data_IF_405989386468
#
_entry.id   IF_405989386468
#
_cell.length_a   1.000
_cell.length_b   1.000
_cell.length_c   1.000
_cell.angle_alpha   90.00
_cell.angle_beta   90.00
_cell.angle_gamma   90.00
#
_symmetry.space_group_name_H-M   'P 1'
#
loop_
_entity.id
_entity.type
_entity.pdbx_description
1 polymer ?
#
# COMPACT_ATOMS: atom_id res chain seq x y z
N UNK A 1 -12.64 -43.20 -67.03
CA UNK A 1 -11.71 -43.19 -66.17
C UNK A 1 -12.03 -41.60 -65.39
N UNK A 2 -12.67 -41.82 -64.41
CA UNK A 2 -12.65 -40.59 -64.04
C UNK A 2 -11.90 -39.84 -63.15
N UNK A 3 -11.41 -39.09 -62.93
CA UNK A 3 -10.14 -38.31 -61.69
C UNK A 3 -11.24 -37.72 -60.72
N UNK A 4 -10.91 -38.09 -59.68
CA UNK A 4 -11.59 -37.29 -58.62
C UNK A 4 -10.64 -35.59 -58.13
N UNK A 5 -11.63 -35.15 -58.12
CA UNK A 5 -11.13 -33.30 -57.69
C UNK A 5 -10.78 -33.55 -56.23
N UNK A 6 -9.98 -33.25 -55.95
CA UNK A 6 -9.29 -32.93 -55.04
C UNK A 6 -9.92 -31.65 -54.42
N UNK A 7 -10.48 -30.99 -53.50
CA UNK A 7 -10.89 -30.08 -52.62
C UNK A 7 -9.84 -29.92 -51.65
N UNK A 8 -9.35 -28.63 -51.84
CA UNK A 8 -8.28 -28.08 -51.19
C UNK A 8 -8.91 -27.25 -50.18
N UNK A 9 -9.40 -27.78 -48.85
CA UNK A 9 -9.66 -26.65 -47.73
C UNK A 9 -8.74 -25.53 -47.52
N UNK A 10 -8.82 -24.47 -47.95
CA UNK A 10 -8.11 -23.65 -47.26
C UNK A 10 -8.87 -23.60 -45.72
N UNK A 11 -7.18 -23.97 -45.13
CA UNK A 11 -7.52 -23.95 -43.64
C UNK A 11 -7.18 -22.20 -43.48
N UNK A 12 -8.86 -21.35 -43.19
CA UNK A 12 -8.06 -20.41 -42.70
C UNK A 12 -7.86 -20.12 -41.56
N UNK A 13 -6.50 -19.63 -41.53
CA UNK A 13 -5.90 -19.64 -39.75
C UNK A 13 -7.16 -18.40 -39.38
N UNK A 14 -8.19 -18.72 -38.01
CA UNK A 14 -8.45 -17.59 -37.45
C UNK A 14 -7.85 -17.72 -36.28
N UNK A 15 -6.86 -16.72 -36.34
CA UNK A 15 -6.77 -15.82 -35.24
C UNK A 15 -7.85 -15.63 -34.47
N UNK A 16 -7.79 -16.64 -33.29
CA UNK A 16 -8.33 -15.72 -31.70
C UNK A 16 -7.94 -14.35 -32.11
N UNK A 17 -8.47 -13.46 -32.21
CA UNK A 17 -8.33 -12.01 -31.52
C UNK A 17 -8.41 -12.24 -29.95
N UNK A 18 -7.20 -12.02 -29.68
CA UNK A 18 -6.57 -11.83 -28.08
C UNK A 18 -7.58 -10.64 -27.69
N UNK A 19 -8.23 -10.62 -26.39
CA UNK A 19 -8.83 -9.95 -25.44
C UNK A 19 -7.98 -9.29 -25.04
N UNK A 20 -8.06 -7.66 -24.97
CA UNK A 20 -6.88 -7.06 -23.39
C UNK A 20 -7.69 -7.85 -22.16
N UNK A 21 -6.18 -8.10 -21.92
CA UNK A 21 -6.19 -9.10 -20.15
C UNK A 21 -6.19 -7.84 -19.27
N UNK A 22 -6.68 -8.01 -18.79
CA UNK A 22 -6.67 -7.08 -17.57
C UNK A 22 -6.16 -8.05 -16.38
N UNK A 23 -4.93 -7.25 -15.39
CA UNK A 23 -4.69 -8.04 -14.13
C UNK A 23 -4.21 -7.34 -13.38
N UNK A 24 -5.66 -7.07 -12.58
CA UNK A 24 -5.58 -6.46 -11.17
C UNK A 24 -4.54 -6.86 -9.79
N UNK A 25 -3.76 -6.58 -9.40
CA UNK A 25 -2.91 -6.67 -8.00
C UNK A 25 -4.07 -7.09 -6.57
N UNK A 26 -3.62 -8.07 -6.47
CA UNK A 26 -4.57 -8.63 -5.34
C UNK A 26 -4.49 -7.18 -4.18
N UNK A 27 -3.01 -7.05 -3.73
CA UNK A 27 -2.77 -6.42 -2.49
C UNK A 27 -2.86 -4.82 -3.33
N UNK A 28 -3.69 -4.59 -4.41
CA UNK A 28 -4.12 -2.95 -4.46
C UNK A 28 -5.04 -2.29 -3.18
N UNK A 29 -4.80 -1.23 -3.11
CA UNK A 29 -5.75 -0.10 -2.07
C UNK A 29 -4.67 0.03 -1.22
N UNK A 30 -5.65 0.90 -0.07
CA UNK A 30 -5.37 0.89 1.35
C UNK A 30 -4.96 -0.78 2.05
N UNK A 31 -3.58 -0.23 2.63
CA UNK A 31 -3.19 -1.21 3.64
C UNK A 31 -3.53 -1.09 5.09
N UNK A 32 -3.93 -1.66 5.87
CA UNK A 32 -4.09 -1.69 7.24
C UNK A 32 -3.71 -0.19 8.17
N UNK A 33 -2.45 -0.21 8.04
CA UNK A 33 -2.20 0.98 8.65
C UNK A 33 -2.88 2.47 7.77
N UNK A 34 -2.66 2.70 6.66
CA UNK A 34 -3.65 3.61 6.01
C UNK A 34 -4.97 3.69 6.55
N UNK A 35 -6.16 2.49 6.44
CA UNK A 35 -6.93 2.58 6.24
C UNK A 35 -7.17 2.64 8.35
N UNK A 36 -6.91 2.17 8.72
CA UNK A 36 -6.80 2.24 10.18
C UNK A 36 -6.91 4.10 10.80
N UNK A 37 -6.18 4.71 9.87
CA UNK A 37 -5.62 6.06 10.01
C UNK A 37 -7.04 6.67 9.64
N UNK A 38 -7.18 6.74 8.13
CA UNK A 38 -8.17 7.60 7.67
C UNK A 38 -9.87 7.17 8.68
N UNK A 39 -10.02 6.13 8.84
CA UNK A 39 -11.12 5.83 9.96
C UNK A 39 -10.96 6.34 11.47
N UNK A 40 -9.94 6.60 11.87
CA UNK A 40 -9.34 7.41 13.41
C UNK A 40 -10.02 8.68 13.02
N UNK A 41 -8.98 9.01 11.87
CA UNK A 41 -9.51 10.54 11.35
C UNK A 41 -11.51 11.01 11.48
N UNK A 42 -11.74 9.97 10.55
CA UNK A 42 -13.24 10.00 10.21
C UNK A 42 -14.18 10.28 11.38
N UNK A 43 -13.86 9.34 12.41
CA UNK A 43 -14.47 8.96 13.74
C UNK A 43 -14.15 10.40 14.39
N UNK A 44 -12.95 11.24 14.62
CA UNK A 44 -12.27 12.57 15.25
C UNK A 44 -12.94 13.53 15.28
N UNK A 45 -13.50 13.36 13.55
CA UNK A 45 -14.63 14.69 13.36
C UNK A 45 -15.58 15.47 14.42
N UNK A 46 -15.47 16.79 14.64
CA UNK A 46 -14.54 17.87 14.26
C UNK A 46 -13.23 17.79 14.84
N UNK A 47 -11.83 17.75 13.29
CA UNK A 47 -10.64 17.74 14.16
C UNK A 47 -9.58 18.50 13.38
N UNK A 48 -8.29 18.24 13.24
CA UNK A 48 -7.34 18.86 12.49
C UNK A 48 -6.20 17.67 12.64
N UNK A 49 -5.83 17.34 11.32
CA UNK A 49 -4.45 16.44 10.95
C UNK A 49 -3.49 17.31 11.36
N UNK A 50 -1.86 16.80 11.78
CA UNK A 50 -0.96 17.35 11.90
C UNK A 50 -0.16 16.70 10.62
N UNK A 51 -0.18 17.23 9.48
CA UNK A 51 0.35 17.39 7.86
C UNK A 51 -1.57 16.51 7.70
N UNK A 52 -1.35 15.91 6.62
CA UNK A 52 -1.95 15.14 5.52
C UNK A 52 -1.89 13.92 6.09
N UNK A 53 -3.41 13.46 6.55
CA UNK A 53 -3.49 12.01 6.94
C UNK A 53 -2.61 11.04 6.20
N UNK A 54 -2.40 10.94 5.09
CA UNK A 54 -2.31 9.78 3.85
C UNK A 54 -1.43 10.81 2.63
N UNK A 55 -1.06 10.61 1.94
CA UNK A 55 -0.91 11.16 0.54
C UNK A 55 -1.85 11.00 -0.62
N UNK A 56 -2.83 11.58 -0.19
CA UNK A 56 -4.28 10.82 -1.66
C UNK A 56 -5.27 12.24 -1.36
N UNK A 57 -5.04 13.08 -2.34
CA UNK A 57 -6.06 14.57 -2.73
C UNK A 57 -7.02 14.24 -2.25
N UNK A 58 -7.92 13.34 -2.81
CA UNK A 58 -9.15 12.72 -2.79
C UNK A 58 -9.80 12.66 -1.63
N UNK A 59 -8.64 11.64 -0.79
CA UNK A 59 -8.95 11.37 0.77
C UNK A 59 -9.20 12.70 1.65
N UNK A 60 -8.22 13.42 1.33
CA UNK A 60 -8.06 14.58 2.17
C UNK A 60 -9.07 15.39 1.83
N UNK A 61 -9.75 15.64 0.80
CA UNK A 61 -10.76 16.45 0.65
C UNK A 61 -12.02 15.77 0.88
N UNK A 62 -12.19 14.76 1.00
CA UNK A 62 -13.50 13.68 1.44
C UNK A 62 -13.37 14.24 3.06
N UNK A 63 -12.30 14.25 4.01
CA UNK A 63 -12.13 14.18 4.93
C UNK A 63 -12.78 15.59 5.69
N UNK A 64 -12.01 16.54 4.49
CA UNK A 64 -12.48 17.88 4.62
C UNK A 64 -14.08 18.20 4.84
N UNK A 65 -14.75 17.67 4.01
CA UNK A 65 -15.88 17.55 4.44
C UNK A 65 -16.89 16.79 5.30
N UNK A 66 -16.16 16.42 5.88
CA UNK A 66 -16.56 15.98 7.43
C UNK A 66 -16.24 16.41 8.09
N UNK A 67 -15.24 17.36 8.23
CA UNK A 67 -14.64 18.63 8.95
C UNK A 67 -13.32 18.47 9.75
N UNK A 68 -12.78 17.17 9.34
CA UNK A 68 -11.25 17.48 9.33
C UNK A 68 -10.16 17.77 8.28
N UNK A 69 -9.78 19.20 8.85
CA UNK A 69 -8.78 20.02 8.47
C UNK A 69 -7.62 19.24 8.43
N UNK A 70 -6.37 20.38 7.88
CA UNK A 70 -5.26 19.77 8.00
C UNK A 70 -4.31 21.22 8.39
N UNK A 71 -3.44 20.72 9.24
CA UNK A 71 -2.58 21.54 9.74
C UNK A 71 -0.70 21.46 9.56
N UNK A 72 -0.36 22.68 8.99
CA UNK A 72 1.24 21.93 8.46
C UNK A 72 2.03 22.06 10.21
N UNK A 73 1.95 22.45 11.24
CA UNK A 73 2.70 22.44 11.99
C UNK A 73 1.56 22.73 13.62
N UNK A 74 2.15 22.25 15.01
CA UNK A 74 1.38 22.00 15.72
C UNK A 74 0.68 23.82 15.98
N UNK A 75 1.11 24.71 15.68
CA UNK A 75 1.55 25.89 16.38
C UNK A 75 0.28 26.73 15.76
N UNK A 76 -0.54 26.17 14.42
CA UNK A 76 -1.66 25.93 13.86
C UNK A 76 -3.11 25.91 13.99
N UNK A 77 -2.64 24.52 14.88
CA UNK A 77 -3.80 24.02 15.32
C UNK A 77 -4.28 24.83 16.72
N UNK A 78 -5.40 25.17 16.73
CA UNK A 78 -6.57 25.72 17.95
C UNK A 78 -5.99 24.98 18.97
N UNK A 79 -5.75 25.73 20.31
CA UNK A 79 -5.80 25.24 21.63
C UNK A 79 -6.96 24.49 21.99
N UNK A 80 -6.76 23.68 22.67
CA UNK A 80 -7.55 22.78 22.96
C UNK A 80 -8.69 22.03 22.04
N UNK A 81 -8.38 21.94 20.78
CA UNK A 81 -8.57 21.24 19.70
C UNK A 81 -7.99 19.46 19.11
N UNK A 82 -8.96 18.71 18.75
CA UNK A 82 -8.65 17.12 18.67
C UNK A 82 -7.64 17.80 17.67
N UNK A 83 -6.61 16.95 17.93
CA UNK A 83 -5.43 16.87 16.90
C UNK A 83 -5.35 15.09 16.64
N UNK A 84 -4.78 15.35 15.44
CA UNK A 84 -5.19 13.63 14.76
C UNK A 84 -3.19 13.84 14.00
N UNK A 85 -2.60 12.37 14.65
CA UNK A 85 -1.37 12.52 14.05
C UNK A 85 -1.88 11.72 13.24
N UNK A 86 -0.45 11.97 11.85
CA UNK A 86 -0.56 11.08 10.67
C UNK A 86 -0.16 9.27 10.76
N UNK A 87 -0.63 8.60 9.76
CA UNK A 87 -0.34 7.49 9.74
C UNK A 87 1.21 7.39 9.78
N UNK A 88 1.88 8.40 9.38
CA UNK A 88 3.49 8.59 9.10
C UNK A 88 4.02 9.03 10.51
N UNK A 89 3.22 9.09 11.90
CA UNK A 89 3.93 9.40 12.62
C UNK A 89 4.35 10.84 12.53
N UNK A 90 4.48 11.89 13.69
CA UNK A 90 5.66 12.41 13.80
C UNK A 90 6.72 12.42 15.03
N UNK A 91 7.92 13.80 15.66
CA UNK A 91 8.58 13.55 16.07
C UNK A 91 8.09 13.82 18.15
N UNK A 92 8.93 13.51 18.71
CA UNK A 92 8.27 13.64 20.31
C UNK A 92 8.25 15.57 20.42
N UNK A 93 8.56 16.32 19.77
CA UNK A 93 8.55 17.37 19.56
C UNK A 93 7.48 17.96 19.14
N UNK A 94 6.31 17.39 18.42
CA UNK A 94 5.35 17.70 17.96
C UNK A 94 4.28 17.23 19.05
N UNK A 95 4.62 15.90 19.50
CA UNK A 95 3.62 15.73 21.06
C UNK A 95 3.32 16.38 21.53
N UNK A 96 4.72 16.90 22.27
CA UNK A 96 4.97 17.99 23.28
C UNK A 96 4.48 19.27 22.71
N UNK A 97 4.55 19.67 21.93
CA UNK A 97 4.12 21.29 21.28
C UNK A 97 2.50 20.98 21.20
N UNK A 98 1.69 20.15 21.01
CA UNK A 98 0.19 19.80 21.06
C UNK A 98 -0.36 19.62 22.76
N UNK A 99 0.41 18.94 23.84
CA UNK A 99 0.36 18.80 24.92
C UNK A 99 0.38 20.03 25.28
N UNK A 100 1.12 21.02 25.06
CA UNK A 100 1.01 21.94 25.79
C UNK A 100 0.26 22.92 25.71
N UNK A 101 -0.38 22.73 24.16
CA UNK A 101 -1.58 23.55 23.87
C UNK A 101 -2.87 23.05 24.45
N UNK A 102 -2.79 21.83 24.78
CA UNK A 102 -4.28 21.20 25.31
C UNK A 102 -4.95 20.54 24.58
N UNK A 103 -4.50 20.29 23.23
CA UNK A 103 -5.11 19.69 22.67
C UNK A 103 -5.52 17.97 23.03
N UNK A 104 -6.58 17.53 22.34
CA UNK A 104 -6.71 16.05 22.59
C UNK A 104 -6.15 15.26 21.24
N UNK A 105 -5.23 14.52 21.95
CA UNK A 105 -3.98 14.03 20.87
C UNK A 105 -4.97 12.92 20.40
N UNK A 106 -4.99 12.59 19.16
CA UNK A 106 -5.57 11.28 18.61
C UNK A 106 -4.60 10.36 17.88
N UNK A 107 -4.05 9.50 18.33
CA UNK A 107 -2.44 8.61 17.72
C UNK A 107 -3.38 7.80 16.50
N UNK A 108 -3.01 8.32 15.09
CA UNK A 108 -3.26 7.47 14.47
C UNK A 108 -1.67 6.98 13.33
N UNK A 109 -0.68 6.65 14.13
CA UNK A 109 0.47 6.61 13.19
C UNK A 109 0.21 5.08 13.64
N UNK A 110 1.08 4.37 12.01
CA UNK A 110 0.68 3.04 12.10
C UNK A 110 1.54 2.29 12.67
N UNK A 111 0.88 1.09 13.57
CA UNK A 111 1.89 0.25 14.56
C UNK A 111 3.20 0.23 13.80
N UNK A 112 3.96 -0.67 12.34
CA UNK A 112 4.86 -0.66 12.18
C UNK A 112 5.70 0.61 11.91
N UNK A 113 5.33 2.17 12.07
CA UNK A 113 5.81 2.78 12.24
C UNK A 113 5.99 3.47 13.55
N UNK A 114 5.07 2.92 14.63
CA UNK A 114 5.72 3.10 16.10
C UNK A 114 6.50 2.57 16.73
N UNK A 115 6.90 1.14 16.27
CA UNK A 115 7.54 0.23 16.97
C UNK A 115 9.15 0.85 16.34
N UNK A 116 9.44 1.74 14.95
CA UNK A 116 10.83 2.48 14.51
C UNK A 116 10.86 3.42 15.62
N UNK A 117 9.73 4.09 15.89
CA UNK A 117 10.03 4.69 16.85
C UNK A 117 10.33 4.42 18.34
N UNK A 118 9.96 3.76 18.67
CA UNK A 118 10.13 3.11 20.25
C UNK A 118 11.76 2.22 19.99
N UNK A 119 12.01 2.00 18.95
CA UNK A 119 13.40 1.40 18.52
C UNK A 119 14.45 2.86 18.36
N UNK A 120 14.15 3.80 17.85
CA UNK A 120 15.14 4.83 17.68
C UNK A 120 15.39 5.64 19.21
N UNK A 121 13.94 5.49 19.86
CA UNK A 121 14.03 6.21 21.55
C UNK A 121 14.87 5.15 22.41
N UNK A 122 15.12 3.98 22.13
CA UNK A 122 16.09 3.01 22.85
C UNK A 122 17.02 3.02 22.30
N UNK A 123 17.59 3.26 21.06
CA UNK A 123 18.46 3.60 20.66
C UNK A 123 19.06 4.34 21.20
N UNK A 124 18.77 5.98 21.19
CA UNK A 124 18.88 7.16 21.78
C UNK A 124 19.46 7.49 23.13
N UNK A 125 18.48 6.10 23.80
CA UNK A 125 18.45 6.33 25.39
C UNK A 125 19.83 5.55 26.03
N UNK A 126 20.38 4.27 24.95
CA UNK A 126 21.73 3.40 24.76
C UNK A 126 23.19 4.24 24.57
N UNK A 127 22.81 5.76 23.94
CA UNK A 127 23.61 6.24 23.38
C UNK A 127 24.03 6.26 21.63
N UNK A 128 23.30 4.72 21.44
CA UNK A 128 23.62 4.61 19.60
C UNK A 128 23.30 5.11 18.56
N UNK A 129 24.13 5.69 17.91
CA UNK A 129 23.64 6.64 16.23
C UNK A 129 22.50 6.03 15.57
N UNK A 130 21.59 6.56 15.01
CA UNK A 130 20.45 5.89 14.01
C UNK A 130 20.93 6.69 13.10
N UNK A 131 20.89 5.13 12.03
CA UNK A 131 21.06 5.44 10.58
C UNK A 131 19.61 5.11 10.15
N UNK A 132 18.65 6.16 9.68
CA UNK A 132 17.62 5.55 8.84
C UNK A 132 17.82 5.32 7.03
N UNK A 133 17.45 4.45 6.45
CA UNK A 133 17.83 4.23 5.33
C UNK A 133 16.27 4.40 4.74
N UNK A 134 16.24 6.03 4.42
CA UNK A 134 14.97 6.66 3.67
C UNK A 134 15.51 7.93 3.41
N UNK A 135 13.88 8.58 2.55
CA UNK A 135 14.17 9.85 2.32
C UNK A 135 14.00 10.84 3.13
N UNK A 136 14.95 11.58 3.44
CA UNK A 136 15.35 12.73 4.70
C UNK A 136 13.80 13.38 4.82
N UNK A 137 13.73 14.41 3.86
CA UNK A 137 12.36 14.88 3.60
C UNK A 137 11.39 14.05 3.59
N UNK A 138 11.05 12.87 3.61
CA UNK A 138 9.63 12.23 3.84
C UNK A 138 9.59 12.10 5.22
N UNK A 139 7.88 12.69 5.84
CA UNK A 139 7.53 12.19 6.91
C UNK A 139 7.48 11.74 7.87
N UNK A 140 7.65 10.23 7.43
CA UNK A 140 8.07 8.90 7.95
C UNK A 140 9.46 9.53 8.60
N UNK A 141 10.34 9.50 7.59
CA UNK A 141 11.66 9.63 8.34
C UNK A 141 12.13 10.74 9.31
N UNK A 142 11.59 11.79 9.18
CA UNK A 142 11.17 13.10 10.00
C UNK A 142 10.75 12.72 11.09
N UNK A 143 9.51 12.01 11.03
CA UNK A 143 9.30 11.47 12.38
C UNK A 143 9.94 10.51 13.36
N UNK A 144 10.26 9.81 12.14
CA UNK A 144 11.48 8.37 13.06
C UNK A 144 12.70 9.40 14.03
N UNK A 145 13.32 10.46 12.92
CA UNK A 145 14.31 11.40 13.81
C UNK A 145 14.39 11.86 15.05
N UNK A 146 12.85 12.51 14.70
CA UNK A 146 12.83 13.25 16.06
C UNK A 146 12.15 12.46 16.84
N UNK A 147 12.62 11.14 17.00
CA UNK A 147 12.80 10.23 18.29
C UNK A 147 13.83 9.91 19.24
N UNK A 148 14.85 10.62 18.24
CA UNK A 148 16.36 10.82 19.14
C UNK A 148 16.62 11.91 19.42
N UNK A 149 16.99 11.98 20.92
CA UNK A 149 18.05 13.34 20.95
C UNK A 149 19.64 13.01 20.59
N UNK A 150 20.35 12.28 20.06
CA UNK A 150 21.43 11.78 20.05
C UNK A 150 21.58 11.73 18.28
N UNK A 151 23.13 11.31 17.90
CA UNK A 151 23.56 11.19 16.67
C UNK A 151 22.17 10.79 15.73
N UNK A 152 21.86 11.19 14.66
CA UNK A 152 20.73 10.57 13.73
C UNK A 152 20.85 10.90 12.33
N UNK A 153 21.17 10.16 11.28
CA UNK A 153 20.86 10.27 10.33
C UNK A 153 20.47 9.00 8.84
N UNK A 154 19.81 10.06 8.09
CA UNK A 154 18.82 9.85 6.65
C UNK A 154 20.33 9.10 5.80
N UNK A 155 20.38 8.33 5.01
CA UNK A 155 20.44 7.75 4.32
C UNK A 155 20.19 7.54 3.05
N UNK A 156 20.28 7.24 1.49
CA UNK A 156 19.53 7.00 0.04
C UNK A 156 20.42 6.91 -0.89
N UNK A 157 22.07 7.24 -0.40
CA UNK A 157 22.69 7.12 -1.56
C UNK A 157 23.94 6.50 -0.98
N UNK A 158 25.01 6.06 -1.88
CA UNK A 158 26.33 5.85 -1.12
C UNK A 158 27.09 7.25 -0.61
N UNK A 159 26.84 8.16 -1.45
CA UNK A 159 27.21 9.64 -1.21
C UNK A 159 26.83 10.10 0.13
N UNK A 160 25.58 9.60 0.47
CA UNK A 160 25.33 10.20 1.87
C UNK A 160 25.55 8.97 2.66
N UNK A 161 26.14 8.01 2.30
CA UNK A 161 26.93 6.86 3.74
C UNK A 161 28.32 7.63 3.52
N UNK A 162 28.91 7.68 2.46
CA UNK A 162 30.11 8.53 2.49
C UNK A 162 30.03 9.94 3.48
N UNK A 163 29.53 10.43 3.57
CA UNK A 163 29.31 11.54 4.11
C UNK A 163 28.87 11.83 5.83
N UNK A 164 28.66 10.37 6.23
CA UNK A 164 28.72 10.30 7.91
C UNK A 164 30.13 10.26 8.05
N UNK A 165 29.48 10.89 9.79
CA UNK A 165 30.82 11.02 10.05
C UNK A 165 31.65 9.24 10.76
N UNK A 166 32.51 9.10 10.76
CA UNK A 166 33.30 8.18 12.30
C UNK A 166 32.47 8.02 13.08
N UNK A 167 31.93 6.61 13.36
CA UNK A 167 30.93 5.55 14.23
C UNK A 167 31.12 4.40 14.01
N UNK A 168 31.33 3.86 15.74
CA UNK A 168 31.93 2.56 15.94
C UNK A 168 30.51 1.90 16.05
N UNK A 169 29.63 2.21 16.24
CA UNK A 169 28.04 1.56 16.32
C UNK A 169 27.24 1.99 15.52
N UNK A 170 26.27 1.72 15.14
CA UNK A 170 24.72 2.50 14.77
C UNK A 170 23.68 1.06 14.94
N UNK A 171 22.38 1.62 15.39
CA UNK A 171 21.37 1.06 14.70
C UNK A 171 20.68 1.24 13.21
N UNK A 172 20.38 0.34 12.58
CA UNK A 172 20.36 0.68 11.54
C UNK A 172 18.63 0.18 10.94
N UNK A 173 17.73 1.13 10.47
CA UNK A 173 16.03 0.64 10.40
C UNK A 173 16.00 1.33 8.95
N UNK A 174 15.18 1.16 8.29
CA UNK A 174 14.57 1.71 7.15
C UNK A 174 13.56 1.89 7.22
N UNK A 175 12.80 3.06 6.36
CA UNK A 175 11.56 3.89 6.00
C UNK A 175 10.46 2.62 5.86
N UNK A 176 9.39 2.24 6.26
CA UNK A 176 8.54 1.12 5.98
C UNK A 176 8.34 1.01 4.67
N UNK A 177 7.93 2.09 3.66
CA UNK A 177 8.27 1.76 2.19
C UNK A 177 9.42 1.68 1.17
N UNK A 178 10.74 1.39 1.94
CA UNK A 178 11.84 1.27 1.39
C UNK A 178 11.79 -0.24 0.11
N UNK A 179 12.88 -0.28 -0.19
CA UNK A 179 12.77 -1.56 -1.87
C UNK A 179 14.01 -2.23 -1.30
N UNK A 180 13.45 -3.65 -0.72
CA UNK A 180 14.39 -4.31 -0.23
C UNK A 180 15.77 -4.55 -0.70
N UNK A 181 15.79 -4.34 -1.96
CA UNK A 181 17.41 -4.79 -2.65
C UNK A 181 18.26 -3.25 -2.59
N UNK A 182 17.50 -2.27 -2.74
CA UNK A 182 18.69 -0.87 -2.24
C UNK A 182 18.82 -0.62 -0.59
N UNK A 183 17.91 -1.37 -0.05
CA UNK A 183 18.07 -1.20 1.53
C UNK A 183 19.27 -2.46 2.09
N UNK A 184 19.42 -3.74 1.28
CA UNK A 184 20.38 -4.71 1.26
C UNK A 184 21.90 -3.95 0.93
N UNK A 185 21.64 -3.31 -0.16
CA UNK A 185 23.19 -2.71 -0.96
C UNK A 185 23.41 -1.54 0.47
N UNK A 186 22.68 -0.42 0.16
CA UNK A 186 22.88 0.00 1.33
C UNK A 186 23.21 -0.03 2.97
N UNK A 187 23.26 -1.34 3.32
CA UNK A 187 23.56 -1.91 4.95
C UNK A 187 24.73 -2.85 4.28
N UNK A 188 25.21 -2.79 3.07
CA UNK A 188 26.47 -4.40 2.54
C UNK A 188 27.11 -2.91 2.96
N UNK A 189 26.97 -1.44 2.43
CA UNK A 189 28.24 -0.06 2.18
C UNK A 189 28.45 -0.18 3.81
N UNK A 190 26.99 -0.08 4.34
CA UNK A 190 27.58 0.64 5.81
C UNK A 190 28.06 -0.14 6.59
N UNK A 191 28.09 -1.69 6.29
CA UNK A 191 28.78 -2.43 7.24
C UNK A 191 30.33 -2.17 6.88
N UNK A 192 31.06 -2.15 5.63
CA UNK A 192 32.28 -1.45 5.78
C UNK A 192 32.76 -0.19 6.29
N UNK A 193 32.25 0.12 6.66
CA UNK A 193 32.42 1.70 7.30
C UNK A 193 32.06 1.78 8.95
N UNK A 194 31.45 0.72 9.28
CA UNK A 194 30.61 0.89 10.73
C UNK A 194 30.74 -0.70 11.13
N UNK A 195 32.07 -0.24 12.61
CA UNK A 195 31.97 -2.19 12.86
C UNK A 195 31.05 -2.70 13.18
N UNK A 196 30.15 -1.88 13.93
CA UNK A 196 29.07 -2.71 14.49
C UNK A 196 27.54 -1.95 14.32
N UNK A 197 27.27 -2.93 13.43
CA UNK A 197 25.91 -2.41 13.20
C UNK A 197 24.82 -3.26 13.61
N UNK A 198 23.71 -3.10 14.50
CA UNK A 198 22.31 -3.76 14.30
C UNK A 198 20.90 -3.25 13.29
N UNK A 199 21.11 -4.35 12.32
CA UNK A 199 20.14 -3.91 11.23
C UNK A 199 18.42 -3.88 11.12
N UNK A 200 17.95 -3.71 11.65
CA UNK A 200 16.42 -4.20 11.34
C UNK A 200 15.69 -3.42 9.93
N UNK A 201 15.71 -4.54 9.23
CA UNK A 201 15.01 -4.27 7.88
C UNK A 201 13.27 -3.92 8.42
N UNK A 202 12.80 -2.89 8.95
CA UNK A 202 11.73 -2.58 8.77
C UNK A 202 10.33 -1.87 7.84
N UNK A 203 11.35 -2.77 6.72
CA UNK A 203 10.04 -2.47 5.54
C UNK A 203 8.98 -3.36 5.99
N UNK A 204 7.75 -2.51 5.52
CA UNK A 204 6.58 -3.41 6.12
C UNK A 204 6.11 -4.54 5.24
N UNK A 205 5.55 -5.53 5.84
CA UNK A 205 5.00 -6.83 4.67
C UNK A 205 4.28 -6.12 3.80
N UNK A 206 3.20 -5.07 3.93
CA UNK A 206 2.22 -4.76 3.12
C UNK A 206 3.18 -4.13 1.58
N UNK A 207 3.97 -3.39 2.03
CA UNK A 207 5.40 -3.38 0.73
C UNK A 207 5.56 -3.73 0.42
N UNK A 208 6.64 -5.06 0.67
CA UNK A 208 6.63 -5.92 0.27
C UNK A 208 5.88 -6.82 -0.83
N UNK A 209 4.86 -7.50 -0.11
CA UNK A 209 4.18 -8.03 -1.05
C UNK A 209 3.89 -7.50 -2.08
N UNK A 210 3.31 -5.93 -1.77
CA UNK A 210 3.30 -4.61 -3.15
C UNK A 210 4.02 -5.02 -4.36
N UNK A 211 5.69 -4.68 -3.98
CA UNK A 211 6.25 -4.93 -4.56
C UNK A 211 6.80 -5.97 -5.10
N UNK A 212 6.48 -6.95 -5.11
CA UNK A 212 6.49 -8.39 -5.38
C UNK A 212 5.44 -8.73 -6.61
N UNK A 213 4.59 -8.27 -6.26
CA UNK A 213 3.17 -8.59 -7.11
C UNK A 213 3.49 -7.61 -8.05
N UNK A 214 3.78 -6.21 -8.14
CA UNK A 214 4.18 -5.61 -8.94
C UNK A 214 5.06 -5.83 -9.74
N UNK A 215 6.22 -6.31 -9.73
CA UNK A 215 7.24 -6.69 -10.04
C UNK A 215 7.01 -8.10 -10.82
N UNK A 216 6.25 -9.15 -10.59
CA UNK A 216 5.57 -10.43 -11.15
C UNK A 216 4.37 -10.02 -12.40
N UNK A 217 3.45 -8.88 -12.14
CA UNK A 217 2.32 -8.27 -13.33
C UNK A 217 3.59 -7.71 -14.20
N UNK A 218 4.14 -6.57 -14.07
CA UNK A 218 5.05 -5.80 -14.76
C UNK A 218 5.98 -6.50 -15.90
N UNK A 219 6.90 -7.78 -15.34
CA UNK A 219 7.21 -8.82 -16.16
C UNK A 219 7.04 -9.06 -17.84
N UNK A 220 5.39 -9.20 -17.43
CA UNK A 220 4.16 -10.28 -18.27
C UNK A 220 3.10 -8.92 -18.92
N UNK A 221 2.98 -7.57 -18.45
CA UNK A 221 2.43 -6.46 -18.95
C UNK A 221 3.32 -6.11 -20.34
N UNK A 222 1.94 -5.34 -20.89
CA UNK A 222 2.12 -4.66 -22.09
C UNK A 222 2.06 -3.69 -21.55
N UNK A 223 1.46 -3.29 -21.04
CA UNK A 223 1.06 -1.71 -20.21
C UNK A 223 1.25 -2.24 -18.89
N UNK A 224 1.86 -1.29 -17.86
CA UNK A 224 1.26 -0.93 -16.33
C UNK A 224 0.97 0.26 -15.89
N UNK A 225 -0.62 0.13 -15.20
CA UNK A 225 -1.17 1.45 -14.69
C UNK A 225 -0.61 1.05 -12.84
N UNK A 226 -0.26 2.02 -12.55
CA UNK A 226 0.46 2.29 -11.19
C UNK A 226 -0.93 3.28 -10.20
N UNK A 227 -2.10 3.02 -9.66
CA UNK A 227 -3.16 3.95 -9.39
C UNK A 227 -2.64 4.40 -8.06
N UNK A 228 -2.39 5.74 -8.05
CA UNK A 228 -2.40 6.78 -6.76
C UNK A 228 -1.61 7.66 -6.82
N UNK A 229 -1.98 8.37 -5.65
CA UNK A 229 -1.37 9.61 -5.49
C UNK A 229 0.49 10.13 -6.06
N UNK A 230 0.95 11.02 -6.73
CA UNK A 230 2.06 11.05 -7.21
C UNK A 230 2.99 11.40 -6.04
N UNK A 231 2.27 12.07 -5.15
CA UNK A 231 3.67 12.82 -4.31
C UNK A 231 4.09 11.32 -2.85
N UNK A 232 2.81 10.17 -3.40
CA UNK A 232 3.19 9.18 -1.88
C UNK A 232 4.09 8.36 -2.74
N UNK A 233 4.82 8.47 -1.28
CA UNK A 233 6.64 7.76 -1.80
C UNK A 233 6.55 6.15 -1.75
N UNK A 234 5.25 5.36 -1.51
CA UNK A 234 4.91 3.66 -1.82
C UNK A 234 4.06 4.07 -3.26
N UNK A 235 3.97 4.58 -3.81
CA UNK A 235 3.29 4.85 -5.25
C UNK A 235 4.72 4.82 -6.08
N UNK A 236 5.51 6.17 -5.25
CA UNK A 236 6.54 6.38 -6.53
C UNK A 236 7.61 5.16 -6.67
N UNK A 237 7.75 4.67 -5.89
CA UNK A 237 8.50 2.94 -5.68
C UNK A 237 7.83 2.43 -6.44
N UNK A 238 6.78 1.85 -6.25
CA UNK A 238 6.09 0.71 -7.23
C UNK A 238 6.40 1.38 -8.66
N UNK A 239 6.23 2.65 -9.37
CA UNK A 239 6.37 2.53 -10.66
C UNK A 239 7.85 2.79 -10.96
N UNK A 240 8.55 3.01 -10.23
CA UNK A 240 9.93 3.04 -10.60
C UNK A 240 10.72 1.52 -10.88
N UNK A 241 9.94 0.46 -9.71
CA UNK A 241 10.05 -1.01 -9.85
C UNK A 241 8.98 -1.53 -11.17
N UNK A 242 7.85 -1.15 -11.61
CA UNK A 242 6.80 -1.58 -12.49
C UNK A 242 8.04 -0.73 -14.11
N UNK A 243 8.59 0.30 -13.71
CA UNK A 243 8.88 0.86 -15.00
C UNK A 243 10.74 0.08 -14.91
N UNK A 244 11.06 -0.28 -14.50
CA UNK A 244 12.10 -1.20 -14.72
C UNK A 244 11.87 -2.46 -15.55
N UNK A 245 10.76 -3.01 -16.02
CA UNK A 245 10.28 -4.25 -16.05
C UNK A 245 9.39 -4.20 -17.08
N UNK A 246 8.12 -3.24 -17.06
CA UNK A 246 7.34 -2.76 -18.40
C UNK A 246 7.63 -1.72 -19.12
N UNK A 247 8.04 -1.28 -19.79
CA UNK A 247 8.14 0.10 -20.38
C UNK A 247 7.16 0.81 -21.22
N UNK A 248 5.94 0.46 -20.61
CA UNK A 248 4.64 1.18 -21.39
C UNK A 248 4.41 1.26 -19.72
N UNK A 249 4.74 2.36 -18.61
CA UNK A 249 4.31 1.80 -17.24
C UNK A 249 4.10 3.56 -17.06
N UNK A 250 3.00 3.82 -16.33
CA UNK A 250 1.94 5.01 -16.06
C UNK A 250 1.27 5.26 -14.48
N UNK A 251 1.55 6.32 -14.19
CA UNK A 251 0.93 6.41 -12.76
C UNK A 251 -0.05 7.36 -12.98
N UNK A 252 -1.17 6.86 -12.62
CA UNK A 252 -2.74 7.66 -12.60
C UNK A 252 -2.87 7.88 -11.43
N UNK A 253 -3.75 8.93 -11.03
CA UNK A 253 -4.29 9.80 -9.57
C UNK A 253 -6.11 9.51 -10.04
N UNK A 254 -6.38 9.37 -10.85
CA UNK A 254 -8.15 9.18 -11.46
C UNK A 254 -8.06 8.22 -12.78
N UNK A 255 -9.62 7.91 -12.94
CA UNK A 255 -9.99 6.86 -14.14
C UNK A 255 -9.66 8.09 -15.66
N UNK A 256 -10.16 8.96 -15.11
CA UNK A 256 -10.13 10.12 -16.45
C UNK A 256 -8.94 10.45 -16.89
N UNK A 257 -7.73 9.95 -16.34
CA UNK A 257 -6.19 10.18 -16.97
C UNK A 257 -5.67 8.52 -17.84
N UNK A 258 -6.77 7.82 -17.74
CA UNK A 258 -6.59 6.88 -19.01
C UNK A 258 -6.88 7.13 -20.52
N UNK A 259 -7.76 8.02 -20.79
CA UNK A 259 -7.59 8.41 -21.66
C UNK A 259 -6.62 9.43 -22.58
N UNK A 260 -5.52 9.55 -21.93
CA UNK A 260 -4.11 9.98 -22.52
C UNK A 260 -3.39 8.54 -22.49
N UNK A 261 -3.35 7.16 -22.21
CA UNK A 261 -3.06 6.44 -22.76
C UNK A 261 -2.86 5.44 -23.71
N UNK A 262 -2.45 5.19 -24.38
CA UNK A 262 -2.64 4.17 -25.56
C UNK A 262 -2.77 3.10 -25.19
N UNK A 263 -3.85 2.11 -25.63
CA UNK A 263 -3.89 0.69 -24.97
C UNK A 263 -4.12 -0.36 -26.01
N UNK A 264 -3.82 -1.15 -26.57
CA UNK A 264 -3.90 -1.77 -28.08
C UNK A 264 -4.96 -2.92 -27.55
N UNK A 265 -5.67 -3.80 -28.65
CA UNK A 265 -6.53 -4.88 -28.00
C UNK A 265 -6.18 -6.36 -28.22
N UNK A 266 -4.80 -6.31 -28.15
CA UNK A 266 -4.59 -7.77 -27.83
C UNK A 266 -3.23 -7.64 -26.57
N UNK A 267 -3.41 -6.10 -25.54
CA UNK A 267 -2.43 -6.04 -24.44
C UNK A 267 -2.79 -6.57 -23.31
N UNK A 268 -1.78 -7.41 -22.81
CA UNK A 268 -1.91 -7.37 -20.96
C UNK A 268 -1.92 -6.43 -20.51
N UNK A 269 -2.59 -5.55 -19.34
CA UNK A 269 -2.66 -4.73 -18.74
C UNK A 269 -2.65 -4.98 -17.49
N UNK A 270 -1.00 -4.88 -16.82
CA UNK A 270 -1.26 -4.70 -15.64
C UNK A 270 -2.08 -3.62 -14.60
N UNK A 271 -2.61 -3.40 -13.29
CA UNK A 271 -3.47 -2.43 -12.63
C UNK A 271 -2.52 -2.62 -11.20
N UNK A 272 -1.84 -2.40 -10.42
CA UNK A 272 -1.61 -1.81 -9.26
C UNK A 272 -1.97 -1.04 -8.34
N UNK A 273 -1.86 -1.18 -7.53
CA UNK A 273 -2.33 0.55 -6.71
C UNK A 273 -1.43 0.83 -5.29
N UNK A 274 -1.03 2.11 -5.07
CA UNK A 274 -0.54 2.12 -4.01
C UNK A 274 -1.44 1.93 -2.33
N UNK A 275 -0.46 2.25 -1.45
CA UNK A 275 -1.00 2.08 0.06
C UNK A 275 -2.34 2.46 0.04
N UNK A 276 -2.00 3.84 -0.30
CA UNK A 276 -2.96 5.16 0.08
C UNK A 276 -3.85 5.72 -0.81
N UNK A 277 -4.11 4.94 -1.77
CA UNK A 277 -5.30 4.51 -3.16
C UNK A 277 -6.40 3.82 -2.27
N UNK A 278 -7.77 4.64 -1.91
CA UNK A 278 -9.01 4.00 -2.30
C UNK A 278 -9.51 2.98 -3.17
N UNK A 279 -10.13 1.89 -2.22
CA UNK A 279 -11.00 1.09 -3.20
C UNK A 279 -11.69 1.74 -4.42
N UNK A 280 -12.77 2.69 -4.45
CA UNK A 280 -13.32 3.46 -4.94
C UNK A 280 -12.50 3.86 -6.66
N UNK A 281 -11.75 4.56 -6.16
CA UNK A 281 -10.83 4.66 -6.99
C UNK A 281 -10.36 3.28 -8.42
N UNK A 282 -9.47 2.72 -7.53
CA UNK A 282 -9.17 1.30 -7.95
C UNK A 282 -10.61 0.27 -9.08
N UNK A 283 -11.70 0.61 -8.19
CA UNK A 283 -13.01 0.57 -9.21
C UNK A 283 -13.36 1.33 -10.59
N UNK A 284 -13.18 2.34 -10.11
CA UNK A 284 -13.23 3.16 -11.22
C UNK A 284 -12.56 3.18 -11.99
N UNK A 285 -11.11 3.18 -12.24
CA UNK A 285 -10.57 2.54 -13.11
C UNK A 285 -10.60 1.06 -13.85
N UNK A 286 -11.01 0.18 -12.87
CA UNK A 286 -11.12 -1.09 -13.48
C UNK A 286 -12.59 -0.95 -14.18
N UNK A 287 -13.32 -0.42 -14.04
CA UNK A 287 -14.93 0.18 -14.44
C UNK A 287 -14.39 0.37 -16.15
N UNK A 288 -13.68 1.73 -15.89
CA UNK A 288 -13.21 2.57 -17.34
C UNK A 288 -12.64 1.58 -18.23
N UNK A 289 -11.11 0.88 -17.69
CA UNK A 289 -10.65 -0.40 -18.16
C UNK A 289 -11.44 -1.31 -19.30
N UNK A 290 -12.75 -1.75 -18.68
CA UNK A 290 -13.38 -2.83 -19.55
C UNK A 290 -14.35 -1.72 -20.47
N UNK A 291 -14.44 -0.99 -19.90
CA UNK A 291 -15.47 0.01 -21.27
C UNK A 291 -14.44 0.42 -22.36
N UNK A 292 -13.34 1.05 -21.76
CA UNK A 292 -12.48 1.27 -23.24
C UNK A 292 -12.29 -0.31 -23.94
N UNK A 293 -11.80 -1.99 -23.32
CA UNK A 293 -11.87 -2.84 -23.87
C UNK A 293 -13.21 -3.14 -25.07
N UNK A 294 -14.38 -3.38 -24.38
CA UNK A 294 -15.26 -3.18 -24.90
C UNK A 294 -15.56 -2.41 -26.22
N UNK A 295 -15.18 -0.96 -26.41
CA UNK A 295 -14.84 -0.15 -27.54
C UNK A 295 -14.28 -0.51 -28.29
N UNK A 296 -13.35 -1.26 -28.13
CA UNK A 296 -12.00 -1.53 -28.77
C UNK A 296 -12.34 -2.79 -30.02
N UNK A 297 -13.12 -3.63 -28.55
CA UNK A 297 -13.89 -5.03 -29.79
C UNK A 297 -15.17 -5.02 -29.82
N UNK A 298 -15.94 -4.26 -31.37
CA UNK A 298 -17.11 -3.84 -31.16
C UNK A 298 -18.12 -5.27 -30.93
N UNK A 299 -17.80 -6.57 -31.66
CA UNK A 299 -18.52 -7.44 -32.60
C UNK A 299 -18.41 -8.96 -31.84
N UNK A 300 -18.11 -8.72 -30.35
CA UNK A 300 -18.55 -10.04 -30.03
C UNK A 300 -19.01 -10.15 -28.26
N UNK A 301 -19.38 -9.50 -27.72
CA UNK A 301 -19.51 -10.02 -26.32
C UNK A 301 -21.00 -9.96 -25.95
N UNK A 302 -21.57 -10.61 -26.53
CA UNK A 302 -22.71 -11.51 -25.70
C UNK A 302 -22.71 -13.05 -25.73
N UNK A 303 -22.37 -13.28 -24.55
CA UNK A 303 -21.74 -14.01 -23.66
C UNK A 303 -20.48 -13.96 -22.96
N UNK A 304 -20.61 -13.49 -22.09
CA UNK A 304 -19.55 -12.87 -20.40
C UNK A 304 -20.62 -12.91 -19.58
N UNK A 305 -21.43 -13.63 -18.72
CA UNK A 305 -22.06 -13.38 -17.94
C UNK A 305 -21.04 -13.26 -16.90
N UNK A 306 -21.15 -11.47 -16.81
CA UNK A 306 -20.81 -10.90 -15.29
C UNK A 306 -21.56 -11.65 -14.50
N UNK A 307 -20.81 -12.51 -13.52
CA UNK A 307 -21.26 -13.27 -12.17
C UNK A 307 -21.94 -11.83 -11.69
N UNK A 308 -23.46 -11.77 -11.52
CA UNK A 308 -23.96 -10.92 -11.45
C UNK A 308 -23.96 -10.92 -9.47
N UNK A 309 -24.19 -10.16 -8.60
CA UNK A 309 -24.42 -10.05 -7.58
C UNK A 309 -24.93 -11.43 -6.53
N UNK A 310 -26.22 -11.61 -7.43
CA UNK A 310 -27.39 -12.74 -7.75
C UNK A 310 -26.26 -13.61 -7.77
N UNK A 311 -25.89 -14.23 -8.56
CA UNK A 311 -24.45 -15.53 -8.80
C UNK A 311 -23.46 -15.86 -7.74
N UNK A 312 -22.95 -14.55 -6.77
CA UNK A 312 -22.90 -14.65 -5.77
C UNK A 312 -23.25 -14.96 -5.01
N UNK A 313 -24.70 -14.32 -4.29
CA UNK A 313 -25.17 -15.15 -3.39
C UNK A 313 -25.77 -16.32 -3.77
N UNK A 314 -25.95 -16.90 -4.84
CA UNK A 314 -26.20 -18.18 -4.83
C UNK A 314 -24.95 -19.13 -4.78
N UNK A 315 -23.74 -18.84 -4.40
CA UNK A 315 -22.73 -19.58 -4.21
C UNK A 315 -22.52 -19.66 -2.47
N UNK A 316 -23.00 -19.00 -1.84
CA UNK A 316 -22.52 -18.94 -0.40
C UNK A 316 -23.83 -19.86 -0.09
N UNK A 317 -23.06 -21.01 0.62
CA UNK A 317 -23.68 -21.73 1.24
C UNK A 317 -23.74 -21.33 2.93
N UNK A 318 -25.50 -20.89 2.99
CA UNK A 318 -25.28 -20.48 4.17
C UNK A 318 -25.19 -21.83 5.31
N UNK A 319 -24.52 -21.79 6.04
CA UNK A 319 -24.03 -22.85 6.94
C UNK A 319 -24.70 -22.80 8.03
N UNK A 320 -25.62 -23.65 8.58
CA UNK A 320 -26.40 -24.26 9.79
C UNK A 320 -25.82 -24.14 10.92
N UNK A 321 -25.86 -23.66 11.88
CA UNK A 321 -24.92 -24.46 13.35
C UNK A 321 -25.24 -26.02 13.39
N UNK A 322 -24.34 -26.84 13.77
CA UNK A 322 -23.87 -27.92 13.80
C UNK A 322 -24.03 -28.82 12.10
N UNK A 323 -23.67 -28.16 11.32
CA UNK A 323 -23.65 -28.97 10.03
C UNK A 323 -22.09 -29.45 10.03
N UNK A 324 -21.69 -30.52 9.37
CA UNK A 324 -19.93 -30.74 9.25
C UNK A 324 -19.73 -30.56 7.92
N UNK A 325 -18.38 -29.89 7.23
CA UNK A 325 -18.49 -29.47 6.07
C UNK A 325 -17.04 -30.06 6.20
N UNK A 326 -16.85 -30.82 5.40
CA UNK A 326 -16.00 -31.49 4.90
C UNK A 326 -14.75 -30.78 3.21
N UNK A 327 -13.91 -30.40 3.60
CA UNK A 327 -13.06 -29.10 2.45
C UNK A 327 -11.40 -29.23 3.01
N UNK A 328 -10.99 -28.98 1.82
CA UNK A 328 -9.51 -28.42 1.88
C UNK A 328 -9.33 -27.15 2.73
N UNK A 329 -8.58 -26.98 4.00
CA UNK A 329 -8.04 -25.54 3.84
C UNK A 329 -7.22 -25.23 3.02
N UNK A 330 -7.16 -23.77 2.65
CA UNK A 330 -6.22 -23.17 1.79
C UNK A 330 -5.71 -22.01 2.75
N UNK A 331 -6.37 -21.29 3.99
CA UNK A 331 -5.81 -20.64 4.47
C UNK A 331 -6.49 -19.99 5.63
N UNK A 332 -6.06 -20.24 6.68
CA UNK A 332 -6.38 -19.80 8.23
C UNK A 332 -6.25 -18.09 8.28
N UNK A 333 -7.46 -17.24 8.32
CA UNK A 333 -7.05 -16.06 8.54
C UNK A 333 -7.31 -15.82 10.14
N UNK A 334 -6.35 -15.03 10.77
CA UNK A 334 -7.61 -14.94 12.30
C UNK A 334 -8.26 -13.63 12.55
N UNK A 335 -9.25 -14.32 12.27
CA UNK A 335 -10.70 -12.99 12.29
C UNK A 335 -10.14 -12.25 14.13
N UNK A 336 -9.72 -11.27 14.41
CA UNK A 336 -9.98 -10.65 15.73
C UNK A 336 -11.63 -9.74 15.94
N UNK A 337 -12.66 -10.70 16.91
CA UNK A 337 -13.89 -10.44 17.03
C UNK A 337 -13.87 -9.41 18.04
N UNK A 338 -14.22 -7.88 17.45
CA UNK A 338 -14.28 -6.85 18.56
C UNK A 338 -15.53 -7.19 19.21
N UNK A 339 -15.74 -7.22 20.22
CA UNK A 339 -16.38 -7.61 21.30
C UNK A 339 -17.32 -6.31 21.41
N UNK A 340 -18.66 -5.93 21.41
CA UNK A 340 -19.39 -4.51 21.95
C UNK A 340 -19.86 -5.06 23.70
N UNK A 341 -19.72 -3.43 24.30
CA UNK A 341 -19.68 -3.81 25.52
C UNK A 341 -21.58 -4.11 25.67
N UNK A 342 -21.38 -5.57 26.00
CA UNK A 342 -22.99 -5.66 25.87
C UNK A 342 -24.12 -6.65 25.83
N UNK A 343 -23.27 -7.39 24.80
CA UNK A 343 -23.68 -8.66 24.34
C UNK A 343 -23.28 -9.99 25.19
N UNK A 344 -23.88 -10.49 25.45
CA UNK A 344 -23.50 -11.77 26.03
C UNK A 344 -23.64 -12.62 24.84
N UNK A 345 -22.34 -13.10 24.50
CA UNK A 345 -22.19 -14.43 23.40
C UNK A 345 -22.16 -16.22 24.27
N UNK A 346 -22.66 -16.95 23.79
CA UNK A 346 -22.77 -18.08 24.29
C UNK A 346 -20.53 -18.81 24.43
N UNK A 347 -20.39 -19.79 25.44
CA UNK A 347 -19.31 -20.28 25.12
C UNK A 347 -19.21 -20.77 23.71
N UNK A 348 -18.57 -20.99 22.95
CA UNK A 348 -17.72 -21.63 22.10
C UNK A 348 -16.51 -22.26 22.73
N UNK A 349 -17.07 -23.62 23.29
CA UNK A 349 -15.59 -24.55 23.19
C UNK A 349 -14.66 -24.87 22.22
N UNK A 350 -13.55 -24.66 22.44
CA UNK A 350 -12.51 -25.43 21.40
C UNK A 350 -12.40 -26.45 20.41
N UNK A 351 -12.06 -25.94 19.64
CA UNK A 351 -12.51 -27.01 18.32
C UNK A 351 -11.23 -28.13 18.97
N UNK A 352 -11.34 -29.53 18.93
CA UNK A 352 -10.07 -30.51 19.46
C UNK A 352 -10.03 -31.26 18.00
N UNK A 353 -9.01 -30.45 17.82
CA UNK A 353 -8.52 -31.07 15.94
C UNK A 353 -8.08 -32.51 15.61
N UNK A 354 -8.12 -33.99 15.52
CA UNK A 354 -7.85 -34.92 15.41
C UNK A 354 -6.62 -35.06 14.35
N UNK A 355 -5.82 -35.68 14.72
CA UNK A 355 -4.86 -36.06 13.05
C UNK A 355 -5.60 -36.71 12.19
#
# INVERSE_FOLDING_TARGET
MRIPRVYTAKRGLWRRREIARIVLARHAGFCFGVRRAVEMAERSAPAVTLGPIIHNPQVVESLKALGVTSADSPAQIPEGARAVIRSHGVGQAAYRALQARGCEIVDATCPFVQRIHDMARSASEGGVPLIVIGEREHPEVQGILGWTDGPAFAVMSEADIEALPPLDEALVVAQTTMVQALFDRLCGLLAQRVPRLDVHATICTATRDRQKEVAEIAARADVMLVVGGRESSNSRKLYRLAAGLCRRTHVIETADELDGIAIGPSDTIGIAAGASTPDCIIKEVVARMNDIEKKVTPEENQELEVMSEEAIDKTIVQIRPGQIITGKVEMIAAEFVWKEPGSRVPSMDPVRYSQ
#
